data_IF_742816672495
#
_entry.id   IF_742816672495
#
_cell.length_a   1.000
_cell.length_b   1.000
_cell.length_c   1.000
_cell.angle_alpha   90.00
_cell.angle_beta   90.00
_cell.angle_gamma   90.00
#
_symmetry.space_group_name_H-M   'P 1'
#
loop_
_entity.id
_entity.type
_entity.pdbx_description
1 polymer ?
#
# COMPACT_ATOMS: atom_id res chain seq x y z
N UNK A 1 -21.05 -0.73 -45.19
CA UNK A 1 -21.44 -1.99 -44.41
C UNK A 1 -20.33 -1.50 -43.46
N UNK A 2 -20.63 -0.55 -42.11
CA UNK A 2 -19.46 -0.36 -41.26
C UNK A 2 -19.51 -1.29 -40.02
N UNK A 3 -18.38 -2.02 -39.93
CA UNK A 3 -18.66 -2.45 -38.68
C UNK A 3 -18.17 -2.20 -37.74
N UNK A 4 -19.20 -2.00 -36.59
CA UNK A 4 -18.99 -1.24 -35.27
C UNK A 4 -18.11 -1.81 -34.35
N UNK A 5 -17.45 -1.22 -33.42
CA UNK A 5 -16.19 -1.57 -33.49
C UNK A 5 -16.24 -1.61 -31.51
N UNK A 6 -17.38 -2.44 -30.48
CA UNK A 6 -17.62 -2.34 -29.37
C UNK A 6 -17.58 -3.53 -28.91
N UNK A 7 -16.57 -4.05 -27.75
CA UNK A 7 -16.84 -4.78 -26.44
C UNK A 7 -15.77 -5.28 -26.10
N UNK A 8 -14.50 -4.25 -25.09
CA UNK A 8 -13.90 -4.41 -24.57
C UNK A 8 -14.48 -4.92 -22.90
N UNK A 9 -14.98 -6.04 -22.88
CA UNK A 9 -15.36 -6.65 -21.42
C UNK A 9 -14.37 -6.81 -20.48
N UNK A 10 -13.77 -5.84 -19.84
CA UNK A 10 -12.89 -6.13 -18.61
C UNK A 10 -13.52 -7.26 -17.89
N UNK A 11 -12.96 -8.18 -17.75
CA UNK A 11 -13.44 -9.06 -16.79
C UNK A 11 -13.12 -8.79 -15.84
N UNK A 12 -13.39 -8.25 -14.54
CA UNK A 12 -13.13 -8.22 -13.07
C UNK A 12 -13.11 -9.37 -12.62
N UNK A 13 -11.70 -10.24 -12.52
CA UNK A 13 -12.11 -11.40 -11.93
C UNK A 13 -12.33 -11.52 -10.75
N UNK A 14 -13.66 -11.36 -10.19
CA UNK A 14 -14.43 -11.75 -9.06
C UNK A 14 -14.24 -12.82 -8.60
N UNK A 15 -13.35 -13.45 -7.21
CA UNK A 15 -12.86 -14.26 -6.92
C UNK A 15 -13.99 -15.09 -6.49
N UNK A 16 -13.41 -16.51 -7.18
CA UNK A 16 -14.85 -17.36 -7.28
C UNK A 16 -15.64 -17.77 -6.26
N UNK A 17 -16.01 -17.06 -4.95
CA UNK A 17 -16.75 -17.33 -3.69
C UNK A 17 -17.58 -15.78 -3.90
N UNK A 18 -16.92 -14.74 -4.77
CA UNK A 18 -17.74 -12.99 -3.84
C UNK A 18 -16.64 -12.76 -3.31
N UNK A 19 -15.59 -13.11 -2.80
CA UNK A 19 -14.41 -12.26 -1.95
C UNK A 19 -13.83 -11.27 -2.95
N UNK A 20 -13.42 -10.42 -2.79
CA UNK A 20 -12.76 -9.21 -3.12
C UNK A 20 -11.53 -10.15 -3.98
N UNK A 21 -10.82 -10.03 -4.93
CA UNK A 21 -9.64 -11.17 -5.69
C UNK A 21 -8.27 -10.48 -4.30
N UNK A 22 -7.65 -11.46 -4.15
CA UNK A 22 -6.32 -11.35 -3.39
C UNK A 22 -5.71 -10.12 -4.11
N UNK A 23 -4.63 -9.69 -3.31
CA UNK A 23 -3.79 -8.51 -4.12
C UNK A 23 -2.41 -9.44 -4.22
N UNK A 24 -2.25 -9.74 -5.35
CA UNK A 24 -1.47 -10.40 -6.34
C UNK A 24 0.28 -9.69 -5.53
N UNK A 25 -0.30 -8.26 -5.22
CA UNK A 25 1.29 -7.78 -4.07
C UNK A 25 1.56 -8.50 -3.16
N UNK A 26 1.00 -9.03 -2.85
CA UNK A 26 1.32 -10.05 -1.37
C UNK A 26 1.34 -11.40 -1.56
N UNK A 27 1.65 -11.76 -2.96
CA UNK A 27 1.61 -13.28 -3.16
C UNK A 27 3.51 -14.12 -2.72
N UNK A 28 4.13 -12.77 -2.42
CA UNK A 28 5.49 -13.44 -1.81
C UNK A 28 5.86 -12.99 -0.57
N UNK A 29 6.11 -13.99 0.15
CA UNK A 29 5.96 -14.13 1.64
C UNK A 29 7.65 -13.37 2.00
N UNK A 30 7.48 -12.38 2.13
CA UNK A 30 8.53 -11.38 2.98
C UNK A 30 8.50 -11.44 4.55
N UNK A 31 9.43 -11.91 4.75
CA UNK A 31 9.87 -11.75 6.04
C UNK A 31 10.69 -10.09 6.18
N UNK A 32 9.87 -9.07 6.36
CA UNK A 32 10.78 -7.95 6.35
C UNK A 32 10.88 -7.29 7.76
N UNK A 33 12.41 -7.14 8.35
CA UNK A 33 12.59 -6.80 9.70
C UNK A 33 12.19 -4.74 9.14
N UNK A 34 11.15 -4.21 10.08
CA UNK A 34 11.00 -2.93 10.33
C UNK A 34 12.08 -1.98 10.58
N UNK A 35 12.44 -0.77 10.19
CA UNK A 35 13.62 -0.47 11.54
C UNK A 35 12.83 0.33 12.60
N UNK A 36 13.45 1.27 13.13
CA UNK A 36 12.78 2.28 14.29
C UNK A 36 11.83 2.44 13.80
N UNK A 37 10.52 2.57 14.46
CA UNK A 37 8.54 3.18 14.50
C UNK A 37 8.82 4.47 14.69
N UNK A 38 9.72 5.10 13.75
CA UNK A 38 9.95 6.73 13.33
C UNK A 38 9.86 6.97 12.10
N UNK A 39 9.02 8.17 11.51
CA UNK A 39 8.97 8.38 10.19
C UNK A 39 10.53 9.87 10.54
N UNK A 40 11.76 9.46 9.69
CA UNK A 40 12.69 10.39 9.92
C UNK A 40 12.61 11.46 8.80
N UNK A 41 11.93 11.45 7.99
CA UNK A 41 11.56 12.68 7.38
C UNK A 41 10.52 14.14 7.79
N UNK A 42 9.40 12.80 8.73
CA UNK A 42 8.99 14.05 10.09
C UNK A 42 9.84 14.69 10.93
N UNK A 43 10.53 13.84 11.37
CA UNK A 43 11.42 13.96 12.06
C UNK A 43 12.70 15.28 11.72
N UNK A 44 12.93 15.08 10.49
CA UNK A 44 13.63 16.16 9.77
C UNK A 44 13.48 17.58 9.87
N UNK A 45 11.80 17.39 9.53
CA UNK A 45 11.03 18.67 8.74
C UNK A 45 10.52 19.00 10.35
N UNK A 46 10.76 18.17 11.23
CA UNK A 46 10.06 18.86 12.97
C UNK A 46 8.37 18.77 12.89
N UNK A 47 7.79 17.83 11.49
CA UNK A 47 6.24 17.52 11.24
C UNK A 47 6.24 16.55 12.41
N UNK A 48 5.26 16.69 13.14
CA UNK A 48 4.17 15.00 13.77
C UNK A 48 3.30 14.27 12.68
N UNK A 49 3.08 13.19 12.99
CA UNK A 49 2.08 12.01 11.98
C UNK A 49 1.39 11.59 12.91
N UNK A 50 0.18 11.24 12.05
CA UNK A 50 -1.24 10.68 12.92
C UNK A 50 -0.57 9.08 12.92
N UNK A 51 0.19 8.06 12.24
CA UNK A 51 0.10 6.75 11.94
C UNK A 51 1.46 6.73 11.11
N UNK A 52 2.19 5.36 11.80
CA UNK A 52 3.33 5.08 11.40
C UNK A 52 2.74 3.47 10.27
N UNK A 53 3.64 3.50 9.37
CA UNK A 53 3.42 2.51 8.18
C UNK A 53 4.84 1.91 8.00
N UNK A 54 4.95 0.86 7.89
CA UNK A 54 6.05 -0.25 7.41
C UNK A 54 5.36 -0.64 6.04
N UNK A 55 6.74 -0.29 5.01
CA UNK A 55 6.55 -1.36 3.56
C UNK A 55 6.99 -2.68 3.84
N UNK A 56 6.18 -3.09 3.11
CA UNK A 56 5.84 -5.21 3.09
C UNK A 56 6.88 -5.65 2.11
N UNK A 57 7.48 -4.76 1.54
CA UNK A 57 9.08 -4.55 0.56
C UNK A 57 10.23 -4.61 1.19
N UNK A 58 10.45 -3.68 1.30
CA UNK A 58 11.91 -2.98 2.05
C UNK A 58 12.04 -2.80 3.38
N UNK A 59 11.11 -2.62 4.38
CA UNK A 59 10.55 -1.90 5.25
C UNK A 59 11.21 -0.87 5.88
N UNK A 60 11.09 0.11 5.19
CA UNK A 60 10.97 1.49 5.41
C UNK A 60 9.74 1.68 6.31
N UNK A 61 10.02 2.78 7.22
CA UNK A 61 9.26 3.30 7.77
C UNK A 61 8.71 4.82 7.50
N UNK A 62 7.55 4.83 7.32
CA UNK A 62 7.49 6.02 7.13
C UNK A 62 5.42 6.64 7.19
N UNK A 63 5.53 8.30 7.44
CA UNK A 63 3.81 8.18 8.37
C UNK A 63 3.27 8.07 6.94
N UNK A 64 1.77 8.06 7.43
CA UNK A 64 0.64 7.53 6.98
C UNK A 64 -0.19 8.82 5.87
N UNK A 65 -0.62 8.06 4.81
CA UNK A 65 -1.39 9.78 4.06
C UNK A 65 -1.80 10.07 4.55
N UNK A 66 -2.68 10.22 5.77
CA UNK A 66 -3.64 11.11 6.64
C UNK A 66 -2.14 12.08 7.51
N UNK A 67 -0.82 11.39 7.50
CA UNK A 67 -0.58 12.72 8.15
C UNK A 67 0.21 13.51 7.16
N UNK A 68 0.43 14.48 7.66
CA UNK A 68 1.11 15.98 6.32
C UNK A 68 1.54 15.70 5.56
N UNK A 69 2.46 15.31 5.88
CA UNK A 69 4.18 14.58 5.25
C UNK A 69 3.84 13.71 3.56
N UNK A 70 2.97 12.43 4.04
CA UNK A 70 2.13 11.78 3.24
C UNK A 70 3.59 11.03 2.76
N UNK A 71 4.30 10.43 3.79
CA UNK A 71 5.68 9.87 3.23
C UNK A 71 5.85 8.48 2.48
N UNK A 72 4.91 7.83 3.05
CA UNK A 72 4.41 6.55 3.12
C UNK A 72 3.98 6.16 1.44
N UNK A 73 2.78 7.45 0.83
CA UNK A 73 2.84 7.63 -0.62
C UNK A 73 3.88 7.96 -1.16
N UNK A 74 4.83 8.97 -1.04
CA UNK A 74 6.11 9.15 -1.49
C UNK A 74 6.95 8.00 -1.72
N UNK A 75 7.42 7.65 -0.98
CA UNK A 75 7.67 6.29 -1.29
C UNK A 75 7.64 5.24 -1.61
N UNK A 76 6.32 4.99 -1.75
CA UNK A 76 5.99 4.26 -2.83
C UNK A 76 5.67 4.83 -4.22
N UNK A 77 5.78 6.03 -4.73
CA UNK A 77 6.06 6.57 -5.85
C UNK A 77 7.06 7.02 -6.59
N UNK A 78 8.53 6.51 -5.18
CA UNK A 78 9.61 6.61 -5.64
C UNK A 78 10.30 5.21 -5.80
N UNK A 79 9.92 4.14 -5.59
CA UNK A 79 10.17 3.06 -5.34
C UNK A 79 9.36 2.09 -5.85
N UNK A 80 8.44 2.21 -6.28
CA UNK A 80 7.24 1.29 -6.77
C UNK A 80 7.04 0.07 -5.64
N UNK A 81 7.08 0.03 -4.86
CA UNK A 81 7.02 -0.61 -3.29
C UNK A 81 5.14 -0.53 -2.51
N UNK A 82 4.03 -1.25 -3.54
CA UNK A 82 3.07 -1.10 -3.43
C UNK A 82 2.29 -1.38 -2.30
N UNK A 83 2.33 -1.78 -1.37
CA UNK A 83 2.42 -2.75 0.34
C UNK A 83 2.59 -1.99 1.61
N UNK A 84 2.07 -1.40 2.61
CA UNK A 84 2.45 -1.35 3.43
C UNK A 84 0.99 -1.78 4.36
N UNK A 85 1.97 -1.93 5.93
CA UNK A 85 1.36 -2.52 7.06
C UNK A 85 1.26 -1.47 8.17
N UNK A 86 0.20 -0.99 8.83
CA UNK A 86 0.20 -0.45 10.42
C UNK A 86 1.11 -0.87 11.37
N UNK A 87 2.14 0.20 12.20
CA UNK A 87 2.96 -0.17 12.51
C UNK A 87 2.34 -0.39 14.05
N UNK A 88 0.93 -0.55 14.74
CA UNK A 88 0.19 -0.28 15.73
C UNK A 88 -0.26 -1.34 16.49
N UNK A 89 -0.10 -1.60 17.39
CA UNK A 89 -0.10 -2.83 18.33
C UNK A 89 -1.02 -3.89 17.94
N UNK A 90 -0.62 -5.42 17.94
CA UNK A 90 -1.96 -6.48 17.01
C UNK A 90 -2.39 -5.72 15.61
N UNK A 91 -1.95 -4.47 14.99
CA UNK A 91 -2.76 -4.29 13.59
C UNK A 91 -1.98 -5.47 12.84
N UNK A 92 -2.92 -5.97 12.13
CA UNK A 92 -2.95 -6.52 10.92
C UNK A 92 -3.74 -5.97 9.54
N UNK A 93 -3.76 -4.63 10.02
CA UNK A 93 -4.11 -3.39 8.85
C UNK A 93 -3.39 -3.48 7.50
N UNK A 94 -2.89 -3.51 6.11
CA UNK A 94 -2.47 -3.14 5.22
C UNK A 94 -3.35 -2.90 4.02
N UNK A 95 -2.22 -1.66 3.31
CA UNK A 95 -3.24 -0.86 1.93
C UNK A 95 -2.09 -1.01 1.02
N UNK A 96 -2.32 -1.59 -0.30
CA UNK A 96 -2.27 -1.46 -1.36
C UNK A 96 -2.75 -0.12 -2.41
N UNK A 97 -1.21 0.58 -2.58
CA UNK A 97 -1.25 1.86 -3.26
C UNK A 97 -1.97 1.55 -5.06
N UNK A 98 -1.80 0.52 -5.71
CA UNK A 98 -2.12 -0.14 -6.86
C UNK A 98 -3.43 0.01 -6.57
N UNK A 99 -4.20 -1.05 -5.75
CA UNK A 99 -5.26 -1.23 -5.81
C UNK A 99 -6.24 -0.13 -5.19
N UNK A 100 -5.73 0.58 -4.00
CA UNK A 100 -6.46 1.88 -3.58
C UNK A 100 -7.37 1.21 -2.55
N UNK A 101 -6.96 0.01 -1.71
CA UNK A 101 -8.09 -0.56 -0.64
C UNK A 101 -6.93 -1.55 0.51
N UNK A 102 -7.59 -1.49 1.10
CA UNK A 102 -7.08 -2.70 2.51
C UNK A 102 -6.97 -3.83 1.67
N UNK A 103 -5.62 -5.01 2.45
CA UNK A 103 -5.46 -6.04 1.90
C UNK A 103 -5.10 -6.92 2.74
#
# INVERSE_FOLDING_TARGET
>A
MTVDAENLHVIVRSGLNGQAPRCDHLDQPRVVEYGVAECKECLTLGWTWTRLLACLTCGWVACSDDSAGRHARAHYEETDHPVVAALDEDSSWRWCYVHKRTV
#
